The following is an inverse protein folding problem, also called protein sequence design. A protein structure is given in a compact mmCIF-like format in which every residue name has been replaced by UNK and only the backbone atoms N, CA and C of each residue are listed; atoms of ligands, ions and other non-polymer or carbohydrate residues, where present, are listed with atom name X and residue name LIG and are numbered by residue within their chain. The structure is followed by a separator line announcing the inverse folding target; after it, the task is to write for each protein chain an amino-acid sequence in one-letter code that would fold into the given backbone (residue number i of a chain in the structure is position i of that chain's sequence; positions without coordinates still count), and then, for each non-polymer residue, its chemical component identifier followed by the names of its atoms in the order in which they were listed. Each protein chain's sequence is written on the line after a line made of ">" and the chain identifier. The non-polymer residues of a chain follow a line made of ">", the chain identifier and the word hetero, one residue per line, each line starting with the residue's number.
data_IF_702552593080
#
_entry.id   IF_702552593080
#
_cell.length_a   1.000
_cell.length_b   1.000
_cell.length_c   1.000
_cell.angle_alpha   90.00
_cell.angle_beta   90.00
_cell.angle_gamma   90.00
#
_symmetry.space_group_name_H-M   'P 1'
#
loop_
_entity.id
_entity.type
_entity.pdbx_description
1 polymer ?
#
# COMPACT_ATOMS: atom_id res chain seq x y z
N UNK A 1 18.49 -8.83 -2.28
CA UNK A 1 17.79 -8.95 -1.02
C UNK A 1 17.78 -7.66 -0.66
N UNK A 2 16.02 -6.76 -0.75
CA UNK A 2 15.38 -5.78 -0.14
C UNK A 2 14.42 -6.11 0.54
N UNK A 3 13.78 -5.24 0.85
CA UNK A 3 12.63 -5.05 1.98
C UNK A 3 11.88 -3.59 1.76
N UNK A 4 10.50 -3.49 2.15
CA UNK A 4 9.63 -2.17 1.75
C UNK A 4 9.28 -2.52 3.37
N UNK A 5 8.88 -0.90 3.80
CA UNK A 5 8.39 -1.08 4.66
C UNK A 5 6.78 -0.64 4.09
N UNK A 6 5.73 -1.91 5.08
CA UNK A 6 4.90 -1.87 4.31
C UNK A 6 3.82 -1.59 5.48
N UNK A 7 2.57 -1.13 5.23
CA UNK A 7 1.27 -0.87 6.52
C UNK A 7 0.10 -0.46 5.41
N UNK A 8 -0.72 -1.42 5.98
CA UNK A 8 -2.05 -1.53 5.37
C UNK A 8 -3.18 -0.88 6.49
N UNK A 9 -3.59 -0.05 6.16
CA UNK A 9 -4.78 1.38 6.37
C UNK A 9 -6.32 0.67 6.85
N UNK A 10 -6.48 1.41 7.89
CA UNK A 10 -8.74 1.38 8.10
C UNK A 10 -8.64 -0.47 7.84
N UNK A 11 -9.26 -0.83 7.37
CA UNK A 11 -10.18 -1.92 7.55
C UNK A 11 -8.80 -3.29 6.82
N UNK A 12 -7.84 -2.67 6.02
CA UNK A 12 -6.90 -3.39 5.61
C UNK A 12 -5.71 -3.53 6.85
N UNK A 13 -5.26 -2.77 7.73
CA UNK A 13 -4.52 -2.63 9.38
C UNK A 13 -5.47 -3.93 9.97
N UNK A 14 -6.39 -4.39 9.90
CA UNK A 14 -7.37 -5.70 10.73
C UNK A 14 -6.75 -6.73 10.13
N UNK A 15 -7.22 -6.69 8.32
CA UNK A 15 -6.94 -7.69 7.60
C UNK A 15 -5.15 -8.22 7.95
N UNK A 16 -4.41 -6.82 7.88
CA UNK A 16 -3.06 -7.79 7.83
C UNK A 16 -2.63 -8.31 9.45
N UNK A 17 -3.19 -7.60 10.29
CA UNK A 17 -2.89 -8.32 11.57
C UNK A 17 -3.49 -9.70 12.07
N UNK A 18 -4.50 -10.07 11.11
CA UNK A 18 -5.18 -11.46 10.85
C UNK A 18 -3.81 -12.83 10.13
N UNK A 19 -3.35 -11.64 8.94
CA UNK A 19 -2.40 -12.70 8.30
C UNK A 19 -1.06 -12.43 9.07
N UNK A 20 -0.64 -12.23 10.24
CA UNK A 20 0.36 -12.01 11.37
C UNK A 20 1.45 -10.95 10.63
N UNK A 21 0.85 -9.67 9.74
CA UNK A 21 1.71 -9.25 9.58
C UNK A 21 1.78 -7.95 10.29
N UNK A 22 2.91 -7.14 10.95
CA UNK A 22 3.08 -5.64 11.73
C UNK A 22 2.61 -4.62 11.00
N UNK A 23 2.44 -3.47 11.45
CA UNK A 23 3.01 -2.00 11.19
C UNK A 23 3.80 -1.16 11.89
N UNK A 24 4.78 -1.24 10.91
CA UNK A 24 5.09 -2.03 9.30
C UNK A 24 5.55 -3.11 9.74
N UNK A 25 5.15 -3.83 8.40
CA UNK A 25 5.95 -5.23 7.95
C UNK A 25 7.17 -4.44 6.90
N UNK A 26 8.00 -5.71 7.23
CA UNK A 26 9.24 -5.51 6.30
C UNK A 26 9.10 -6.43 5.61
N UNK A 27 8.77 -6.24 4.09
CA UNK A 27 8.54 -7.22 3.69
C UNK A 27 9.53 -7.78 2.40
N UNK A 28 9.60 -8.35 2.01
CA UNK A 28 10.60 -8.91 1.16
C UNK A 28 10.50 -8.50 0.23
N UNK A 29 10.45 -8.12 -1.11
CA UNK A 29 10.44 -7.70 -2.50
C UNK A 29 11.85 -7.99 -3.34
N UNK A 30 12.83 -8.53 -2.83
CA UNK A 30 13.90 -8.85 -3.52
C UNK A 30 14.89 -7.42 -4.14
N UNK A 31 14.85 -7.38 -5.41
CA UNK A 31 15.18 -6.52 -6.07
C UNK A 31 14.12 -5.33 -7.02
N UNK A 32 12.92 -5.68 -6.51
CA UNK A 32 11.42 -4.74 -6.50
C UNK A 32 9.87 -5.55 -7.10
N UNK A 33 9.37 -5.35 -6.81
CA UNK A 33 8.04 -5.70 -7.26
C UNK A 33 6.68 -4.99 -7.83
N UNK A 34 5.98 -4.96 -8.43
CA UNK A 34 4.89 -4.52 -8.94
C UNK A 34 3.66 -4.40 -7.89
N UNK A 35 3.23 -2.97 -8.12
CA UNK A 35 2.05 -2.88 -7.15
C UNK A 35 1.41 -4.14 -7.18
N UNK A 36 0.65 -4.29 -8.80
CA UNK A 36 -0.56 -5.18 -8.99
C UNK A 36 0.30 -6.54 -8.21
N UNK A 37 1.38 -7.11 -8.20
CA UNK A 37 2.04 -8.11 -8.10
C UNK A 37 2.22 -8.10 -6.49
N UNK A 38 2.01 -7.21 -6.00
CA UNK A 38 2.64 -7.59 -4.20
C UNK A 38 1.09 -7.61 -3.94
N UNK A 39 -0.18 -7.06 -4.23
CA UNK A 39 -1.86 -7.35 -4.00
C UNK A 39 -1.76 -8.66 -4.42
N UNK A 40 -1.23 -9.19 -5.28
CA UNK A 40 -1.82 -10.56 -5.53
C UNK A 40 -0.87 -11.03 -4.25
N UNK A 41 0.53 -11.19 -4.18
CA UNK A 41 1.72 -12.22 -2.97
C UNK A 41 0.46 -11.97 -1.87
N UNK A 42 -0.13 -10.72 -1.02
CA UNK A 42 -0.70 -10.44 -0.02
C UNK A 42 -1.76 -11.13 0.29
N UNK A 43 -2.39 -11.50 -0.69
CA UNK A 43 -3.64 -12.28 -1.12
C UNK A 43 -5.16 -11.29 -0.72
N UNK A 44 -4.42 -9.93 -1.08
CA UNK A 44 -5.59 -8.97 -1.62
C UNK A 44 -6.25 -9.35 -2.79
N UNK A 45 -7.62 -8.59 -3.48
CA UNK A 45 -8.19 -8.96 -4.58
C UNK A 45 -8.03 -7.34 -4.78
N UNK A 46 -8.06 -7.34 -6.41
CA UNK A 46 -7.99 -5.88 -6.81
C UNK A 46 -8.89 -5.13 -6.10
N UNK A 47 -10.13 -5.29 -5.89
CA UNK A 47 -11.35 -4.59 -5.17
C UNK A 47 -11.31 -4.48 -3.76
N UNK A 48 -10.20 -5.28 -3.18
CA UNK A 48 -9.97 -4.63 -1.47
C UNK A 48 -9.03 -3.64 -1.64
N UNK A 49 -8.20 -3.01 -2.84
CA UNK A 49 -7.53 -2.07 -2.63
C UNK A 49 -8.12 -0.90 -3.69
N UNK A 50 -7.84 0.42 -3.11
CA UNK A 50 -8.20 1.58 -4.04
C UNK A 50 -7.31 2.22 -4.22
N UNK A 51 -6.01 2.23 -3.51
CA UNK A 51 -4.60 2.83 -3.88
C UNK A 51 -3.32 2.14 -3.37
N UNK A 52 -2.75 2.50 -3.42
CA UNK A 52 -1.15 2.16 -3.24
C UNK A 52 -0.48 3.85 -3.19
N UNK A 53 0.28 4.00 -2.17
CA UNK A 53 0.98 5.18 -1.60
C UNK A 53 2.85 4.43 -1.59
N UNK A 54 3.23 5.21 -1.96
CA UNK A 54 5.31 4.98 -2.06
C UNK A 54 5.85 6.26 -1.74
N UNK A 55 6.53 6.35 -0.72
CA UNK A 55 6.94 7.42 0.00
C UNK A 55 6.11 8.75 0.02
N UNK A 56 4.82 8.38 0.43
CA UNK A 56 4.11 9.57 0.24
C UNK A 56 3.48 10.39 -1.01
N UNK A 57 3.54 9.22 -2.10
CA UNK A 57 2.93 9.79 -3.20
C UNK A 57 1.96 8.26 -3.90
N UNK A 58 0.81 9.19 -4.14
CA UNK A 58 -0.07 8.04 -5.51
C UNK A 58 0.76 7.46 -5.95
N UNK A 59 0.57 6.10 -5.95
CA UNK A 59 1.60 5.15 -6.87
C UNK A 59 0.63 4.29 -8.46
N UNK A 60 1.26 4.27 -9.15
CA UNK A 60 0.70 3.48 -10.36
C UNK A 60 0.85 1.88 -10.17
N UNK A 61 -0.01 1.34 -10.21
CA UNK A 61 0.06 -0.46 -9.94
C UNK A 61 0.73 -1.10 -11.02
N UNK A 62 1.50 -0.48 -12.03
CA UNK A 62 2.76 -1.13 -12.75
C UNK A 62 3.52 -0.82 -12.66
N UNK A 63 4.17 0.52 -11.61
CA UNK A 63 5.08 0.34 -11.66
C UNK A 63 5.86 -0.47 -10.48
N UNK A 64 7.02 0.02 -10.44
CA UNK A 64 8.39 -1.15 -10.46
C UNK A 64 8.07 -0.43 -7.94
N UNK A 65 7.83 -1.35 -7.49
CA UNK A 65 8.31 -0.72 -5.84
C UNK A 65 9.39 -1.22 -5.82
N UNK A 66 10.87 -0.61 -4.85
CA UNK A 66 11.94 -0.82 -5.12
C UNK A 66 12.47 -0.97 -3.56
N UNK A 67 13.08 -1.62 -3.17
CA UNK A 67 13.73 -2.25 -1.76
C UNK A 67 14.16 -0.65 -1.01
N UNK A 68 13.55 -0.72 0.61
CA UNK A 68 13.83 0.74 0.77
C UNK A 68 11.98 1.63 0.93
N UNK A 69 11.63 1.49 0.04
CA UNK A 69 10.29 2.38 0.10
C UNK A 69 8.82 1.85 0.87
N UNK A 70 8.71 2.87 1.49
CA UNK A 70 7.74 3.21 2.19
C UNK A 70 6.23 2.94 1.43
N UNK A 71 5.60 1.57 2.07
CA UNK A 71 4.36 1.17 0.87
C UNK A 71 3.15 1.53 1.87
N UNK A 72 2.04 2.19 1.75
CA UNK A 72 0.71 2.50 2.12
C UNK A 72 -0.13 1.47 1.40
N UNK A 73 -0.76 0.72 1.79
CA UNK A 73 -1.99 0.53 0.97
C UNK A 73 -3.42 0.82 2.01
N UNK A 74 -4.28 1.54 0.53
CA UNK A 74 -5.53 1.74 1.26
C UNK A 74 -7.11 1.13 0.80
N UNK A 75 -7.41 0.92 1.82
CA UNK A 75 -9.07 0.08 1.08
C UNK A 75 -10.18 1.43 0.78
N UNK A 76 -10.92 0.51 -0.20
CA UNK A 76 -12.08 1.45 -1.11
C UNK A 76 -12.90 1.93 0.52
N UNK A 77 -13.22 2.92 0.51
CA UNK A 77 -13.93 3.74 0.96
C UNK A 77 -13.30 4.64 2.44
N UNK A 78 -12.01 4.79 2.15
CA UNK A 78 -11.16 5.43 3.24
C UNK A 78 -11.97 6.71 3.46
N UNK A 79 -11.92 7.38 5.01
CA UNK A 79 -12.77 8.56 5.35
C UNK A 79 -12.07 9.46 4.41
N UNK A 80 -12.59 10.53 4.17
CA UNK A 80 -12.20 11.89 3.10
C UNK A 80 -10.98 12.43 4.07
N UNK A 81 -11.04 12.60 5.27
CA UNK A 81 -10.05 14.04 6.41
C UNK A 81 -8.61 12.91 6.29
N UNK A 82 -9.03 11.30 6.30
CA UNK A 82 -7.68 10.40 5.94
C UNK A 82 -6.90 10.86 4.60
N UNK A 83 -8.08 11.12 3.73
CA UNK A 83 -7.57 10.83 1.85
C UNK A 83 -6.64 12.12 2.07
N UNK A 84 -6.99 13.22 2.50
CA UNK A 84 -6.36 14.39 2.64
C UNK A 84 -4.73 14.18 3.21
N UNK A 85 -5.12 13.84 4.32
CA UNK A 85 -3.51 13.41 5.15
C UNK A 85 -2.86 12.74 4.29
N UNK A 86 -3.27 11.65 3.40
CA UNK A 86 -1.98 10.85 3.08
C UNK A 86 -2.05 11.05 1.23
N UNK A 87 -2.78 12.10 1.19
CA UNK A 87 -2.28 12.75 -0.32
C UNK A 87 -3.29 12.71 -1.55
N UNK A 88 -4.56 11.91 -0.98
CA UNK A 88 -5.00 11.13 -2.00
C UNK A 88 -5.71 12.14 -3.11
N UNK A 89 -6.78 13.29 -2.23
CA UNK A 89 -7.22 13.80 -2.72
C UNK A 89 -6.74 15.22 -2.96
N UNK A 90 -5.71 15.38 -2.64
CA UNK A 90 -4.77 16.84 -3.37
C UNK A 90 -4.41 16.13 -4.88
N UNK A 91 -4.22 14.80 -5.10
CA UNK A 91 -3.82 14.45 -6.62
C UNK A 91 -5.17 14.68 -7.34
N UNK A 92 -6.29 14.50 -6.81
CA UNK A 92 -7.52 14.77 -7.78
C UNK A 92 -7.90 16.17 -8.28
N UNK A 93 -7.43 17.26 -7.26
CA UNK A 93 -7.55 18.34 -7.40
C UNK A 93 -6.76 19.30 -8.40
N UNK A 94 -5.84 18.21 -9.06
CA UNK A 94 -4.87 19.05 -10.12
C UNK A 94 -5.65 18.63 -11.28
#
# INVERSE_FOLDING_TARGET
>A
MGTIELRGFAKLYHVFKEKGLGFPEYYEVNDGITGKQLIQDLGLRPEDVEAIMVNGCVFNMKNLIKPGDRVAILPPGTPGPYRVILGIVNQEKE
#
